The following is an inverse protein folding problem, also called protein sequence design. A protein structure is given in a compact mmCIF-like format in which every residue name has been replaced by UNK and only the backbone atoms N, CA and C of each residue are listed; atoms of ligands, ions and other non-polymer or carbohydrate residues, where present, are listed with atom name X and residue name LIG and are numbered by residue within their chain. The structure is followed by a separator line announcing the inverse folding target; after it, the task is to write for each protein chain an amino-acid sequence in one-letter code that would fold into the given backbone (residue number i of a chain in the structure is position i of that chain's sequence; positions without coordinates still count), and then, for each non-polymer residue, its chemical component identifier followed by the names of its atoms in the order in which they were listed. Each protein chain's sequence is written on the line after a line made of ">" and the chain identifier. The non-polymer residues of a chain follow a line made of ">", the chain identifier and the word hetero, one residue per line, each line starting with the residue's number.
data_IF_686756406609
#
_entry.id   IF_686756406609
#
_cell.length_a   1.000
_cell.length_b   1.000
_cell.length_c   1.000
_cell.angle_alpha   90.00
_cell.angle_beta   90.00
_cell.angle_gamma   90.00
#
_symmetry.space_group_name_H-M   'P 1'
#
loop_
_entity.id
_entity.type
_entity.pdbx_description
1 polymer ?
#
# COMPACT_ATOMS: atom_id res chain seq x y z
N UNK A 1 6.45 63.56 26.40
CA UNK A 1 6.98 62.73 25.75
C UNK A 1 6.85 60.97 26.58
N UNK A 2 6.94 60.28 26.21
CA UNK A 2 6.50 58.33 26.14
C UNK A 2 7.54 57.90 26.80
N UNK A 3 7.23 57.19 27.75
CA UNK A 3 8.54 55.72 28.58
C UNK A 3 7.32 54.55 28.36
N UNK A 4 7.63 54.13 27.69
CA UNK A 4 7.10 52.41 27.55
C UNK A 4 7.36 51.57 28.38
N UNK A 5 6.13 50.80 29.31
CA UNK A 5 6.75 49.61 29.74
C UNK A 5 7.30 48.42 28.71
N UNK A 6 8.01 47.81 28.87
CA UNK A 6 8.62 46.61 27.89
C UNK A 6 9.05 45.47 29.40
N UNK A 7 8.35 45.15 30.12
CA UNK A 7 8.23 43.54 30.74
C UNK A 7 8.35 42.64 29.52
N UNK A 8 9.52 41.93 28.99
CA UNK A 8 9.28 41.38 28.20
C UNK A 8 9.19 39.31 29.10
N UNK A 9 8.21 39.16 29.31
CA UNK A 9 7.71 38.09 29.97
C UNK A 9 7.58 37.09 28.58
N UNK A 10 8.65 36.52 28.32
CA UNK A 10 9.29 35.42 27.30
C UNK A 10 8.55 33.95 28.44
N UNK A 11 6.87 33.80 28.06
CA UNK A 11 6.52 32.79 28.35
C UNK A 11 6.58 31.49 27.49
N UNK A 12 7.80 30.95 27.61
CA UNK A 12 8.19 29.91 26.87
C UNK A 12 7.27 28.66 26.90
N UNK A 13 5.98 28.69 26.26
CA UNK A 13 5.53 27.48 26.40
C UNK A 13 5.53 26.04 26.00
N UNK A 14 6.80 24.81 27.03
CA UNK A 14 6.44 24.10 27.09
C UNK A 14 5.15 22.86 27.15
N UNK A 15 4.70 23.19 25.41
CA UNK A 15 3.16 22.10 25.48
C UNK A 15 3.90 20.95 25.25
N UNK A 16 3.57 19.75 25.44
CA UNK A 16 3.81 18.08 25.11
C UNK A 16 3.44 17.92 23.59
N UNK A 17 4.22 18.00 23.01
CA UNK A 17 3.97 17.54 21.29
C UNK A 17 3.15 16.69 20.77
N UNK A 18 1.67 17.20 21.17
CA UNK A 18 0.62 16.35 20.39
C UNK A 18 0.82 15.78 19.55
N UNK A 19 1.02 14.33 19.09
CA UNK A 19 1.04 13.64 18.40
C UNK A 19 -0.07 14.01 17.42
N UNK A 20 0.28 14.37 16.31
CA UNK A 20 -0.56 14.59 15.13
C UNK A 20 -1.46 13.40 14.53
N UNK A 21 -3.07 13.29 14.31
CA UNK A 21 -2.89 11.72 13.57
C UNK A 21 -2.46 11.82 12.25
N UNK A 22 -2.79 10.72 11.79
CA UNK A 22 -2.26 11.04 10.42
C UNK A 22 -3.43 11.39 9.78
N UNK A 23 -3.50 11.71 8.23
CA UNK A 23 -4.68 12.16 7.09
C UNK A 23 -5.32 10.98 7.05
N UNK A 24 -6.25 10.42 6.44
CA UNK A 24 -7.29 9.94 6.10
C UNK A 24 -6.41 8.73 5.12
N UNK A 25 -5.90 9.42 4.27
CA UNK A 25 -5.14 9.13 2.77
C UNK A 25 -3.86 8.35 3.24
N UNK A 26 -3.06 8.99 4.36
CA UNK A 26 -2.12 7.81 4.70
C UNK A 26 -2.05 6.86 5.58
N UNK A 27 -3.41 6.80 6.04
CA UNK A 27 -3.83 5.64 7.05
C UNK A 27 -4.12 4.92 6.08
N UNK A 28 -5.16 5.08 5.10
CA UNK A 28 -5.52 4.22 3.75
C UNK A 28 -4.14 3.24 3.52
N UNK A 29 -3.52 4.25 3.23
CA UNK A 29 -2.24 3.86 2.33
C UNK A 29 -1.81 2.95 3.07
N UNK A 30 -1.32 3.08 4.84
CA UNK A 30 -0.91 1.91 5.68
C UNK A 30 -1.62 0.40 5.79
N UNK A 31 -2.85 0.93 5.50
CA UNK A 31 -4.20 -0.55 5.53
C UNK A 31 -3.65 -1.05 4.63
N UNK A 32 -3.47 -0.73 3.06
CA UNK A 32 -2.88 -1.51 1.92
C UNK A 32 -2.02 -2.17 2.39
N UNK A 33 -0.92 -1.44 2.51
CA UNK A 33 0.47 -2.01 2.68
C UNK A 33 0.41 -3.15 3.65
N UNK A 34 -0.27 -3.26 4.68
CA UNK A 34 -0.44 -4.02 5.88
C UNK A 34 -1.21 -5.24 5.28
N UNK A 35 -2.09 -5.01 4.48
CA UNK A 35 -3.41 -6.19 3.88
C UNK A 35 -2.19 -6.68 2.54
N UNK A 36 -1.25 -6.31 1.98
CA UNK A 36 -0.68 -6.62 0.99
C UNK A 36 1.00 -7.82 1.66
N UNK A 37 1.29 -7.07 2.65
CA UNK A 37 1.84 -7.82 3.67
C UNK A 37 1.47 -9.10 3.99
N UNK A 38 0.45 -9.37 4.99
CA UNK A 38 -0.26 -10.46 5.24
C UNK A 38 -0.81 -11.69 3.74
N UNK A 39 -0.90 -11.05 2.72
CA UNK A 39 -1.76 -11.90 0.96
C UNK A 39 -0.13 -12.65 0.63
N UNK A 40 1.16 -11.56 1.09
CA UNK A 40 2.08 -12.28 0.56
C UNK A 40 3.04 -13.00 1.43
N UNK A 41 2.26 -13.26 2.57
CA UNK A 41 3.45 -13.52 4.14
C UNK A 41 4.72 -13.11 4.26
N UNK A 42 4.67 -11.83 3.94
CA UNK A 42 5.99 -10.79 4.47
C UNK A 42 6.11 -10.18 5.79
N UNK A 43 6.97 -10.18 6.46
CA UNK A 43 7.54 -9.75 8.06
C UNK A 43 7.20 -7.80 7.54
N UNK A 44 7.27 -7.00 8.45
CA UNK A 44 7.13 -5.52 8.70
C UNK A 44 8.63 -4.88 9.10
N UNK A 45 9.31 -5.42 8.87
CA UNK A 45 10.90 -5.59 8.90
C UNK A 45 10.88 -5.11 7.66
N UNK A 46 10.61 -5.44 6.41
CA UNK A 46 10.79 -5.20 5.14
C UNK A 46 10.55 -3.95 4.65
N UNK A 47 11.28 -3.75 3.27
CA UNK A 47 11.24 -2.11 2.93
C UNK A 47 10.02 -1.98 1.92
N UNK A 48 9.49 -0.86 1.87
CA UNK A 48 7.81 -0.33 0.94
C UNK A 48 8.63 -1.35 -0.67
N UNK A 49 9.77 -1.06 -1.08
CA UNK A 49 10.25 -1.33 -2.41
C UNK A 49 10.84 -3.06 -2.02
N UNK A 50 11.17 -3.42 -1.41
CA UNK A 50 11.48 -4.99 -1.39
C UNK A 50 9.78 -5.80 -1.67
N UNK A 51 8.76 -5.23 -0.25
CA UNK A 51 7.60 -5.08 -0.32
C UNK A 51 6.76 -6.00 -1.69
N UNK A 52 7.09 -4.49 -2.50
CA UNK A 52 6.34 -4.37 -4.09
C UNK A 52 6.89 -5.53 -5.09
N UNK A 53 8.33 -5.55 -4.66
CA UNK A 53 8.92 -6.77 -5.64
C UNK A 53 8.69 -7.72 -4.76
N UNK A 54 7.97 -9.00 -4.03
CA UNK A 54 7.57 -9.79 -3.57
C UNK A 54 6.53 -9.68 -3.85
N UNK A 55 5.39 -8.94 -3.80
CA UNK A 55 4.11 -8.72 -4.50
C UNK A 55 4.37 -8.88 -6.40
N UNK A 56 4.92 -8.56 -6.52
CA UNK A 56 5.34 -8.73 -8.49
C UNK A 56 5.46 -10.24 -8.31
N UNK A 57 6.40 -10.63 -7.41
CA UNK A 57 6.63 -12.54 -7.24
C UNK A 57 5.20 -12.89 -6.97
N UNK A 58 4.81 -12.92 -6.16
CA UNK A 58 3.83 -13.45 -5.93
C UNK A 58 2.46 -13.48 -6.91
N UNK A 59 2.16 -12.58 -7.64
CA UNK A 59 1.36 -12.29 -9.05
C UNK A 59 2.02 -13.11 -9.74
N UNK A 60 2.84 -13.44 -10.21
CA UNK A 60 3.46 -14.29 -11.37
C UNK A 60 3.65 -15.59 -11.09
N UNK A 61 4.08 -16.43 -9.29
CA UNK A 61 3.50 -17.57 -9.22
C UNK A 61 2.02 -18.18 -9.22
N UNK A 62 0.90 -17.06 -8.79
CA UNK A 62 0.04 -17.40 -8.99
C UNK A 62 -0.42 -17.50 -10.38
N UNK A 63 0.04 -16.86 -11.21
CA UNK A 63 -0.02 -16.89 -12.64
C UNK A 63 -0.03 -17.99 -13.22
N UNK A 64 1.70 -18.27 -12.75
CA UNK A 64 1.77 -19.63 -13.47
C UNK A 64 1.26 -21.05 -12.87
N UNK A 65 0.82 -21.12 -11.49
CA UNK A 65 -0.40 -21.74 -11.08
C UNK A 65 -1.62 -21.74 -11.54
N UNK A 66 -2.51 -20.50 -11.95
CA UNK A 66 -3.35 -20.91 -13.44
C UNK A 66 -2.98 -21.05 -14.86
N UNK A 67 -1.71 -21.22 -15.31
CA UNK A 67 -1.53 -21.50 -15.99
C UNK A 67 -0.58 -22.86 -16.27
N UNK A 68 -0.92 -23.62 -14.95
CA UNK A 68 0.17 -24.95 -15.58
C UNK A 68 -0.97 -26.15 -14.86
N UNK A 69 -1.80 -24.99 -14.51
CA UNK A 69 -3.89 -25.95 -14.36
C UNK A 69 -4.03 -26.06 -15.29
N UNK A 70 -4.57 -27.23 -15.89
CA UNK A 70 -5.22 -27.99 -16.77
C UNK A 70 -7.12 -27.12 -16.92
N UNK A 71 -7.14 -26.38 -15.74
CA UNK A 71 -8.55 -25.84 -15.56
C UNK A 71 -8.41 -24.29 -15.80
N UNK A 72 -7.59 -23.87 -16.84
CA UNK A 72 -7.94 -22.30 -17.63
C UNK A 72 -9.30 -22.24 -18.03
N UNK A 73 -10.14 -23.12 -17.99
CA UNK A 73 -11.62 -23.08 -18.66
C UNK A 73 -12.68 -22.26 -17.26
N UNK A 74 -11.91 -22.11 -16.18
CA UNK A 74 -12.73 -22.03 -14.61
C UNK A 74 -12.29 -20.73 -14.58
N UNK A 75 -10.17 -20.26 -14.94
CA UNK A 75 -10.48 -18.62 -14.83
C UNK A 75 -10.47 -17.96 -15.71
N UNK A 76 -10.70 -18.68 -16.96
CA UNK A 76 -11.30 -17.47 -18.31
C UNK A 76 -12.59 -16.82 -17.29
N UNK A 77 -13.22 -18.23 -16.97
CA UNK A 77 -14.58 -17.93 -16.18
C UNK A 77 -14.79 -16.71 -15.01
N UNK A 78 -13.78 -16.73 -13.83
CA UNK A 78 -13.50 -15.98 -13.17
C UNK A 78 -13.11 -14.22 -13.56
N UNK A 79 -12.30 -14.15 -14.33
CA UNK A 79 -11.81 -12.75 -14.67
C UNK A 79 -13.08 -12.32 -15.52
N UNK A 80 -14.07 -13.06 -16.06
CA UNK A 80 -15.55 -12.56 -16.68
C UNK A 80 -15.57 -11.88 -15.24
N UNK A 81 -15.92 -12.70 -14.61
CA UNK A 81 -17.18 -12.62 -13.19
C UNK A 81 -16.37 -11.31 -12.62
N UNK A 82 -15.33 -10.74 -12.45
CA UNK A 82 -14.73 -9.78 -11.87
C UNK A 82 -14.62 -8.47 -12.75
N UNK A 83 -14.95 -8.92 -14.47
CA UNK A 83 -14.88 -7.79 -15.01
C UNK A 83 -13.27 -7.28 -15.63
N UNK A 84 -12.38 -8.18 -15.49
CA UNK A 84 -11.21 -7.77 -16.53
C UNK A 84 -10.73 -8.82 -17.20
N UNK A 85 -11.12 -7.43 -18.82
CA UNK A 85 -11.09 -8.40 -19.82
C UNK A 85 -9.63 -8.86 -20.24
N UNK A 86 -10.43 -10.42 -20.33
CA UNK A 86 -9.38 -11.11 -21.22
C UNK A 86 -8.56 -10.69 -22.44
N UNK A 87 -7.36 -10.18 -22.17
CA UNK A 87 -6.31 -9.12 -23.40
C UNK A 87 -6.50 -11.08 -23.46
N UNK A 88 -6.51 -11.08 -25.21
CA UNK A 88 -6.05 -11.84 -25.99
C UNK A 88 -4.44 -11.88 -26.14
N UNK A 89 -3.70 -12.68 -25.58
CA UNK A 89 -2.54 -12.71 -26.07
C UNK A 89 -1.96 -13.71 -26.86
N UNK A 90 -2.49 -13.24 -28.66
CA UNK A 90 -2.35 -13.65 -29.66
C UNK A 90 -0.77 -13.97 -29.84
N UNK A 91 -0.43 -15.13 -29.80
CA UNK A 91 1.27 -15.30 -30.30
C UNK A 91 0.96 -15.70 -31.39
N UNK A 92 1.24 -15.54 -32.63
CA UNK A 92 1.50 -15.60 -33.56
C UNK A 92 2.45 -16.28 -33.77
N UNK A 93 2.58 -17.45 -34.32
CA UNK A 93 3.83 -18.44 -34.96
C UNK A 93 4.75 -17.83 -35.55
#
# INVERSE_FOLDING_TARGET
>A
MKQNDSGSDSSASNSPSRIRKPSKKRQEKLQTLDKLRKMVGCDKSISNLELLQQIINYIKNLKAMLNDSDEVSDVENLLEQFGFASVKISNSK
#
